data_IF_632332466692
#
_entry.id   IF_632332466692
#
_cell.length_a   1.000
_cell.length_b   1.000
_cell.length_c   1.000
_cell.angle_alpha   90.00
_cell.angle_beta   90.00
_cell.angle_gamma   90.00
#
_symmetry.space_group_name_H-M   'P 1'
#
loop_
_entity.id
_entity.type
_entity.pdbx_description
1 polymer ?
#
# COMPACT_ATOMS: atom_id res chain seq x y z
N UNK A 1 -8.08 -9.26 16.83
CA UNK A 1 -9.33 -9.39 15.57
C UNK A 1 -9.02 -8.71 14.66
N UNK A 2 -9.06 -9.29 13.46
CA UNK A 2 -9.07 -8.87 12.01
C UNK A 2 -10.40 -7.86 11.37
N UNK A 3 -10.00 -7.34 10.80
CA UNK A 3 -10.88 -6.23 9.58
C UNK A 3 -10.43 -5.84 8.51
N UNK A 4 -10.75 -6.51 7.45
CA UNK A 4 -10.34 -6.60 5.90
C UNK A 4 -11.56 -6.02 5.06
N UNK A 5 -11.08 -5.58 4.11
CA UNK A 5 -12.01 -5.07 3.09
C UNK A 5 -10.91 -4.68 1.76
N UNK A 6 -11.57 -5.83 0.97
CA UNK A 6 -11.27 -6.37 -0.42
C UNK A 6 -11.93 -5.76 -1.60
N UNK A 7 -11.25 -5.12 -2.72
CA UNK A 7 -12.25 -4.83 -3.81
C UNK A 7 -11.17 -5.43 -4.70
N UNK A 8 -11.89 -6.16 -5.80
CA UNK A 8 -11.36 -6.47 -7.18
C UNK A 8 -12.05 -6.07 -8.08
N UNK A 9 -11.23 -5.14 -8.94
CA UNK A 9 -12.31 -4.93 -10.17
C UNK A 9 -11.19 -5.01 -11.72
N UNK A 10 -12.19 -5.03 -12.83
CA UNK A 10 -11.05 -5.47 -14.24
C UNK A 10 -11.95 -3.49 -14.72
N UNK A 11 -10.54 -2.99 -14.83
CA UNK A 11 -10.74 -1.97 -15.63
C UNK A 11 -9.91 -1.67 -16.74
N UNK A 12 -9.80 -0.64 -17.43
CA UNK A 12 -8.80 -0.13 -18.42
C UNK A 12 -7.50 0.67 -17.63
N UNK A 13 -6.71 0.92 -18.32
CA UNK A 13 -5.32 1.10 -17.38
C UNK A 13 -5.83 2.95 -17.36
N UNK A 14 -6.50 3.14 -17.81
CA UNK A 14 -6.58 4.40 -17.30
C UNK A 14 -7.59 4.91 -15.94
N UNK A 15 -8.71 4.14 -15.54
CA UNK A 15 -9.06 4.13 -14.64
C UNK A 15 -8.20 3.49 -13.46
N UNK A 16 -7.58 2.56 -13.80
CA UNK A 16 -6.32 2.26 -12.72
C UNK A 16 -5.88 2.98 -12.69
N UNK A 17 -5.40 4.03 -12.63
CA UNK A 17 -4.46 4.79 -12.84
C UNK A 17 -5.25 5.95 -11.76
N UNK A 18 -6.49 6.30 -12.24
CA UNK A 18 -7.13 7.57 -11.27
C UNK A 18 -7.50 6.48 -10.20
N UNK A 19 -7.69 5.13 -9.49
CA UNK A 19 -7.39 5.01 -8.47
C UNK A 19 -6.67 4.62 -7.47
N UNK A 20 -5.01 4.32 -8.47
CA UNK A 20 -4.14 4.66 -7.83
C UNK A 20 -3.98 6.35 -7.15
N UNK A 21 -3.99 7.32 -8.23
CA UNK A 21 -4.16 8.48 -7.93
C UNK A 21 -4.34 8.94 -6.18
N UNK A 22 -5.88 8.26 -6.15
CA UNK A 22 -6.31 8.95 -5.55
C UNK A 22 -5.95 8.09 -4.14
N UNK A 23 -5.45 6.85 -4.41
CA UNK A 23 -5.35 6.41 -2.86
C UNK A 23 -3.74 7.09 -2.79
N UNK A 24 -2.85 7.61 -3.45
CA UNK A 24 -1.91 8.12 -3.61
C UNK A 24 -2.65 9.84 -2.81
N UNK A 25 -3.11 10.24 -3.17
CA UNK A 25 -3.77 11.71 -2.29
C UNK A 25 -3.86 11.52 -1.06
N UNK A 26 -4.85 9.78 -0.72
CA UNK A 26 -5.13 9.93 0.64
C UNK A 26 -3.63 9.83 1.49
N UNK A 27 -2.80 9.28 1.14
CA UNK A 27 -1.70 8.96 1.71
C UNK A 27 -0.90 10.39 2.04
N UNK A 28 -0.80 11.10 1.10
CA UNK A 28 -0.35 12.19 1.29
C UNK A 28 -1.12 13.37 2.07
N UNK A 29 -2.90 12.92 2.30
CA UNK A 29 -3.41 13.53 3.73
C UNK A 29 -3.00 13.06 4.73
N UNK A 30 -2.78 11.97 4.29
CA UNK A 30 -2.36 11.31 6.20
C UNK A 30 -3.86 10.58 6.43
N UNK A 31 -4.85 10.50 5.24
CA UNK A 31 -5.94 9.46 5.89
C UNK A 31 -6.59 8.79 4.40
N UNK A 32 -6.83 7.69 4.29
CA UNK A 32 -7.64 6.79 3.48
C UNK A 32 -8.48 6.65 4.30
N UNK A 33 -9.87 6.42 3.39
CA UNK A 33 -11.17 5.73 4.11
C UNK A 33 -11.41 4.87 2.51
N UNK A 34 -11.49 3.70 3.24
CA UNK A 34 -12.48 2.70 1.97
C UNK A 34 -13.79 2.59 2.33
N UNK A 35 -14.55 2.73 1.83
CA UNK A 35 -16.25 2.03 1.95
C UNK A 35 -16.75 1.17 1.08
N UNK A 36 -17.28 -0.02 1.66
CA UNK A 36 -17.54 -0.92 1.17
C UNK A 36 -19.00 -1.46 1.61
N UNK A 37 -20.10 -2.16 0.77
CA UNK A 37 -21.41 -2.73 1.38
C UNK A 37 -21.08 -3.12 2.50
N UNK A 38 -19.79 -3.85 3.21
CA UNK A 38 -19.88 -4.16 4.55
C UNK A 38 -19.14 -3.33 5.51
N UNK A 39 -19.15 -2.39 5.00
CA UNK A 39 -18.23 -1.18 5.96
C UNK A 39 -17.38 -0.08 5.41
N UNK A 40 -16.63 0.20 6.65
CA UNK A 40 -16.26 1.73 6.10
C UNK A 40 -15.04 1.40 7.12
N UNK A 41 -13.71 1.50 6.58
CA UNK A 41 -12.55 1.96 6.92
C UNK A 41 -11.37 2.74 6.96
N UNK A 42 -11.03 3.42 8.36
CA UNK A 42 -9.82 4.37 8.11
C UNK A 42 -8.60 4.20 8.13
N UNK A 43 -7.93 4.62 7.59
CA UNK A 43 -6.29 4.22 7.74
C UNK A 43 -5.62 5.11 7.74
N UNK A 44 -4.70 5.04 8.61
CA UNK A 44 -3.94 6.36 9.05
C UNK A 44 -2.67 6.06 9.01
N UNK A 45 -1.78 6.35 7.87
CA UNK A 45 -0.47 6.26 7.89
C UNK A 45 0.77 6.41 8.54
N UNK A 46 1.56 5.82 9.31
CA UNK A 46 2.90 6.20 9.69
C UNK A 46 3.85 6.77 9.21
N UNK A 47 4.29 7.82 9.87
CA UNK A 47 5.84 8.42 9.24
C UNK A 47 6.72 7.33 8.18
N UNK A 48 6.40 5.67 8.74
CA UNK A 48 7.38 5.00 8.45
C UNK A 48 6.85 3.88 7.85
N UNK A 49 7.10 3.44 7.14
CA UNK A 49 6.17 2.60 6.46
C UNK A 49 6.97 1.34 5.93
N UNK A 50 6.49 -0.04 5.85
CA UNK A 50 7.71 -0.89 5.11
C UNK A 50 6.43 -1.27 3.78
N UNK A 51 7.36 -0.69 2.83
CA UNK A 51 6.97 -0.99 1.42
C UNK A 51 7.62 -1.83 0.40
N UNK A 52 6.72 -3.40 -0.11
CA UNK A 52 6.74 -4.40 -0.83
C UNK A 52 6.55 -3.98 -2.32
N UNK A 53 7.40 -4.05 -3.03
CA UNK A 53 7.04 -4.02 -4.60
C UNK A 53 7.13 -5.76 -4.72
N UNK A 54 6.27 -6.21 -5.80
CA UNK A 54 6.44 -7.45 -6.52
C UNK A 54 5.76 -7.28 -7.59
N UNK A 55 7.62 -8.42 -9.09
CA UNK A 55 6.38 -8.18 -10.09
C UNK A 55 6.74 -9.58 -10.29
N UNK A 56 6.25 -9.68 -11.46
CA UNK A 56 5.94 -11.15 -11.84
C UNK A 56 5.30 -11.41 -13.24
N UNK A 57 6.55 -12.35 -13.81
CA UNK A 57 5.68 -12.65 -15.90
C UNK A 57 6.16 -14.15 -15.59
N UNK A 58 4.72 -14.34 -16.14
CA UNK A 58 4.65 -15.84 -15.99
C UNK A 58 3.28 -16.14 -17.55
N UNK A 59 4.01 -17.40 -18.29
CA UNK A 59 2.99 -17.59 -19.40
C UNK A 59 1.79 -16.67 -19.92
N UNK A 60 2.74 -15.79 -20.09
CA UNK A 60 1.93 -14.71 -21.19
C UNK A 60 1.05 -13.71 -20.09
N UNK A 61 1.57 -13.71 -18.87
CA UNK A 61 0.82 -12.80 -17.99
C UNK A 61 1.80 -12.31 -16.93
N UNK A 62 1.62 -10.74 -16.70
CA UNK A 62 2.14 -9.99 -16.09
C UNK A 62 1.77 -9.58 -14.98
N UNK A 63 2.29 -9.22 -14.01
CA UNK A 63 1.30 -8.73 -12.31
C UNK A 63 2.72 -7.82 -11.64
N UNK A 64 1.90 -6.57 -11.29
CA UNK A 64 2.75 -5.86 -10.57
C UNK A 64 1.99 -5.96 -9.21
N UNK A 65 2.92 -6.19 -7.92
CA UNK A 65 1.68 -5.53 -6.57
C UNK A 65 2.52 -4.69 -5.74
N UNK A 66 2.03 -4.05 -4.99
CA UNK A 66 2.30 -2.89 -4.21
C UNK A 66 1.86 -3.34 -2.69
N UNK A 67 2.57 -3.24 -1.59
CA UNK A 67 2.06 -3.84 -0.19
C UNK A 67 2.76 -2.38 -0.06
N UNK A 68 1.92 -2.08 1.57
CA UNK A 68 2.23 -1.06 2.36
C UNK A 68 2.14 -1.09 3.74
N UNK A 69 2.81 -1.41 4.70
CA UNK A 69 2.23 -1.89 6.27
C UNK A 69 3.04 -1.08 7.03
N UNK A 70 2.26 -0.98 8.42
CA UNK A 70 2.38 -0.13 9.38
C UNK A 70 1.78 -0.37 10.18
N UNK A 71 2.22 -0.45 11.77
CA UNK A 71 1.99 -0.53 12.56
C UNK A 71 1.77 0.53 13.32
N UNK A 72 0.21 0.49 14.49
CA UNK A 72 -0.36 1.38 15.54
C UNK A 72 0.09 1.45 16.46
N UNK A 73 0.94 0.60 16.86
CA UNK A 73 1.87 0.27 17.91
C UNK A 73 3.54 0.75 18.07
N UNK A 74 3.51 1.95 18.73
CA UNK A 74 4.92 2.66 19.30
C UNK A 74 6.05 1.30 19.28
N UNK A 75 5.48 0.44 19.31
CA UNK A 75 7.24 -0.46 19.49
C UNK A 75 7.52 -0.53 18.61
N UNK A 76 6.73 -0.68 17.12
CA UNK A 76 7.29 -1.21 15.87
C UNK A 76 8.02 -0.01 15.32
N UNK A 77 7.91 1.09 16.00
CA UNK A 77 8.56 2.33 15.24
C UNK A 77 10.05 2.42 15.18
N UNK A 78 10.31 1.33 16.70
CA UNK A 78 12.24 1.46 17.20
C UNK A 78 12.63 0.71 15.86
N UNK A 79 12.13 -0.12 14.99
CA UNK A 79 12.97 -0.82 14.32
C UNK A 79 13.18 -0.66 12.66
N UNK A 80 12.47 0.67 12.49
CA UNK A 80 11.63 1.12 11.28
C UNK A 80 13.17 1.66 10.41
N UNK A 81 14.18 2.80 11.56
CA UNK A 81 15.25 3.43 10.77
C UNK A 81 16.22 2.02 10.08
N UNK A 82 16.52 1.01 10.33
CA UNK A 82 17.58 0.41 9.68
C UNK A 82 17.24 0.15 8.79
N UNK A 83 15.64 -0.11 8.57
CA UNK A 83 14.94 -0.80 7.14
C UNK A 83 15.25 0.60 6.15
N UNK A 84 14.83 1.40 6.57
CA UNK A 84 14.68 2.67 6.00
C UNK A 84 16.38 2.71 4.98
N UNK A 85 17.93 2.53 5.96
CA UNK A 85 18.58 2.80 5.30
C UNK A 85 19.08 1.87 4.58
N UNK A 86 18.46 0.90 4.34
CA UNK A 86 18.94 -0.40 3.53
C UNK A 86 18.23 -0.57 2.07
N UNK A 87 17.35 -0.02 2.56
CA UNK A 87 16.32 0.21 1.28
C UNK A 87 16.46 1.31 -0.09
N UNK A 88 16.73 2.30 0.55
CA UNK A 88 17.24 2.97 -0.79
C UNK A 88 18.15 2.33 -1.84
N UNK A 89 19.38 0.97 -1.31
CA UNK A 89 19.90 0.48 -2.40
C UNK A 89 19.19 -0.09 -3.59
N UNK A 90 17.95 -1.02 -2.86
CA UNK A 90 17.68 -1.67 -4.06
C UNK A 90 16.55 -1.18 -4.34
N UNK A 91 15.95 0.01 -3.65
CA UNK A 91 15.19 0.95 -4.83
C UNK A 91 15.49 1.76 -5.74
N UNK A 92 16.45 1.86 -6.03
CA UNK A 92 17.13 2.47 -6.42
C UNK A 92 17.43 1.73 -7.75
N UNK A 93 17.00 0.29 -8.38
CA UNK A 93 16.99 -0.18 -9.48
C UNK A 93 16.27 -0.03 -10.15
#
# INVERSE_FOLDING_TARGET
MKKEIKTKMTVDLDKAIAYIECLLDGLKSGTLVFEHNEGKMTLHPEKVVKLEIETEEKDGAQELEIEMKWSTEASAVSNLPEILGRKFAPISE
#
